data_IF_277024199985
#
_entry.id   IF_277024199985
#
_cell.length_a   1.000
_cell.length_b   1.000
_cell.length_c   1.000
_cell.angle_alpha   90.00
_cell.angle_beta   90.00
_cell.angle_gamma   90.00
#
_symmetry.space_group_name_H-M   'P 1'
#
loop_
_entity.id
_entity.type
_entity.pdbx_description
1 polymer ?
#
# COMPACT_ATOMS: atom_id res chain seq x y z
N UNK A 1 5.64 0.46 7.48
CA UNK A 1 5.81 1.35 6.38
C UNK A 1 5.87 1.45 4.82
N UNK A 2 5.52 0.09 4.16
CA UNK A 2 5.83 -0.19 2.52
C UNK A 2 4.39 0.86 2.12
N UNK A 3 3.26 0.71 2.80
CA UNK A 3 2.00 1.29 2.43
C UNK A 3 2.03 2.93 1.88
N UNK A 4 2.71 3.59 2.56
CA UNK A 4 3.24 5.27 2.33
C UNK A 4 4.25 5.07 1.10
N UNK A 5 5.58 4.14 1.03
CA UNK A 5 6.06 4.38 -0.34
C UNK A 5 5.03 4.44 -1.64
N UNK A 6 4.06 3.37 -1.72
CA UNK A 6 3.52 3.27 -2.60
C UNK A 6 2.29 4.13 -2.91
N UNK A 7 2.08 4.97 -1.91
CA UNK A 7 1.27 6.17 -1.85
C UNK A 7 1.95 7.46 -3.00
N UNK A 8 3.24 7.55 -1.88
CA UNK A 8 4.35 8.96 -2.69
C UNK A 8 4.55 8.47 -4.00
N UNK A 9 4.94 7.20 -4.30
CA UNK A 9 5.43 7.20 -5.64
C UNK A 9 3.92 7.09 -6.91
N UNK A 10 2.98 6.46 -6.33
CA UNK A 10 1.78 7.26 -7.03
C UNK A 10 1.22 8.31 -7.56
N UNK A 11 1.56 9.07 -6.10
CA UNK A 11 1.19 10.37 -5.89
C UNK A 11 2.37 11.17 -7.10
N UNK A 12 3.29 10.89 -6.83
CA UNK A 12 4.82 11.15 -7.66
C UNK A 12 4.28 11.27 -9.61
N UNK A 13 3.93 10.04 -9.75
CA UNK A 13 3.34 9.71 -11.09
C UNK A 13 2.05 10.45 -11.52
N UNK A 14 1.13 10.78 -10.92
CA UNK A 14 0.43 11.38 -11.28
C UNK A 14 0.10 12.91 -11.06
N UNK A 15 1.04 13.47 -10.54
CA UNK A 15 1.75 14.56 -10.48
C UNK A 15 2.79 14.77 -11.76
N UNK A 16 3.25 14.03 -12.32
CA UNK A 16 4.34 13.90 -13.15
C UNK A 16 3.27 13.82 -14.58
N UNK A 17 2.36 13.14 -14.96
CA UNK A 17 1.15 13.61 -15.84
C UNK A 17 0.45 14.24 -15.43
N UNK A 18 0.63 15.44 -14.87
CA UNK A 18 -0.14 16.53 -14.69
C UNK A 18 -1.83 16.01 -14.12
N UNK A 19 -2.23 15.18 -13.53
CA UNK A 19 -3.61 14.55 -13.04
C UNK A 19 -3.90 14.90 -11.68
N UNK A 20 -3.88 16.30 -11.77
CA UNK A 20 -4.08 16.79 -10.19
C UNK A 20 -5.20 16.21 -9.74
N UNK A 21 -6.56 16.16 -10.43
CA UNK A 21 -8.04 16.25 -9.63
C UNK A 21 -8.50 14.50 -9.60
N UNK A 22 -7.51 13.91 -9.80
CA UNK A 22 -7.22 12.43 -9.34
C UNK A 22 -6.63 12.44 -8.60
N UNK A 23 -7.75 11.34 -7.50
CA UNK A 23 -7.24 11.26 -6.14
C UNK A 23 -6.40 10.37 -5.83
N UNK A 24 -4.69 10.55 -5.46
CA UNK A 24 -3.91 9.63 -5.48
C UNK A 24 -4.21 7.92 -4.82
N UNK A 25 -5.15 8.29 -3.60
CA UNK A 25 -5.21 7.35 -3.08
C UNK A 25 -6.11 6.12 -3.57
N UNK A 26 -7.41 6.47 -4.94
CA UNK A 26 -8.01 5.66 -5.64
C UNK A 26 -7.10 5.25 -6.22
N UNK A 27 -6.02 5.60 -7.06
CA UNK A 27 -5.21 4.83 -7.77
C UNK A 27 -4.19 3.95 -6.98
N UNK A 28 -4.19 4.25 -5.86
CA UNK A 28 -2.98 3.37 -5.15
C UNK A 28 -3.55 2.06 -4.15
N UNK A 29 -4.89 2.50 -4.01
CA UNK A 29 -5.53 1.03 -2.91
C UNK A 29 -5.18 -0.60 -4.10
N UNK A 30 -5.39 -0.39 -5.26
CA UNK A 30 -5.15 -1.65 -5.90
C UNK A 30 -4.09 -2.52 -5.49
N UNK A 31 -2.64 -1.17 -6.21
CA UNK A 31 -1.43 -1.68 -5.70
C UNK A 31 -1.00 -2.33 -4.30
N UNK A 32 -1.69 -1.25 -3.06
CA UNK A 32 -1.78 -1.57 -1.90
C UNK A 32 -2.28 -3.31 -1.77
N UNK A 33 -3.01 -3.31 -2.02
CA UNK A 33 -3.86 -4.86 -1.73
C UNK A 33 -2.98 -5.89 -2.33
N UNK A 34 -2.67 -5.31 -3.86
CA UNK A 34 -2.17 -7.02 -4.39
C UNK A 34 -0.48 -6.69 -3.78
N UNK A 35 0.00 -6.06 -3.11
CA UNK A 35 1.22 -5.71 -2.56
C UNK A 35 1.01 -6.81 -1.15
N UNK A 36 0.30 -6.77 -0.54
CA UNK A 36 -0.03 -7.07 0.43
C UNK A 36 -0.55 -8.48 0.21
N UNK A 37 -1.31 -8.81 -0.71
CA UNK A 37 -1.80 -10.71 -1.38
C UNK A 37 -0.44 -11.41 -1.21
N UNK A 38 0.15 -10.77 -2.49
CA UNK A 38 1.50 -11.70 -2.67
C UNK A 38 2.45 -11.69 -1.55
N UNK A 39 2.70 -10.77 -0.45
CA UNK A 39 3.50 -10.76 0.78
C UNK A 39 2.97 -11.95 1.83
N UNK A 40 1.57 -12.25 1.09
CA UNK A 40 0.58 -13.07 2.63
C UNK A 40 0.48 -12.39 3.24
N UNK A 41 0.52 -11.03 3.39
CA UNK A 41 0.18 -10.30 4.54
C UNK A 41 -0.36 -10.69 5.63
N UNK A 42 -1.72 -11.24 5.47
CA UNK A 42 -2.66 -11.47 6.59
C UNK A 42 -1.61 -12.81 7.37
N UNK A 43 -1.57 -13.93 6.67
CA UNK A 43 -0.45 -14.65 7.92
C UNK A 43 0.65 -13.80 8.41
N UNK A 44 1.50 -12.92 8.24
CA UNK A 44 2.25 -12.23 8.32
C UNK A 44 2.02 -11.62 10.26
N UNK A 45 0.60 -10.54 9.56
CA UNK A 45 0.33 -9.68 11.29
C UNK A 45 -0.69 -10.98 11.59
N UNK A 46 -1.00 -11.53 11.41
CA UNK A 46 -2.04 -12.56 12.23
C UNK A 46 -0.66 -13.70 13.37
N UNK A 47 0.55 -14.04 12.51
CA UNK A 47 1.98 -14.26 13.22
C UNK A 47 2.34 -13.84 14.27
N UNK A 48 2.50 -12.35 13.66
CA UNK A 48 3.60 -10.76 14.30
C UNK A 48 2.46 -10.65 16.23
N UNK A 49 1.05 -10.90 15.45
CA UNK A 49 0.49 -10.68 16.62
C UNK A 49 0.28 -11.49 17.59
N UNK A 50 0.23 -13.27 17.24
CA UNK A 50 0.37 -14.26 18.40
C UNK A 50 1.63 -14.10 18.62
N UNK A 51 3.09 -13.79 18.31
CA UNK A 51 4.10 -13.66 19.12
C UNK A 51 4.35 -12.66 19.82
N UNK A 52 3.48 -11.60 19.81
CA UNK A 52 3.60 -10.52 20.66
C UNK A 52 3.14 -10.68 21.94
N UNK A 53 2.21 -11.75 21.81
CA UNK A 53 1.13 -12.14 22.98
C UNK A 53 1.86 -12.86 24.26
N UNK A 54 2.91 -13.74 23.55
CA UNK A 54 3.87 -14.71 24.51
C UNK A 54 5.05 -14.44 24.67
#
# INVERSE_FOLDING_TARGET
MPFRIIDLVVAAVLMSMGMMMVPPAIVSLPFKLAFFAVADGWTLISTALVRSYF
#
